data_IF_356862721515
#
_entry.id   IF_356862721515
#
_cell.length_a   1.000
_cell.length_b   1.000
_cell.length_c   1.000
_cell.angle_alpha   90.00
_cell.angle_beta   90.00
_cell.angle_gamma   90.00
#
_symmetry.space_group_name_H-M   'P 1'
#
loop_
_entity.id
_entity.type
_entity.pdbx_description
1 polymer ?
#
# COMPACT_ATOMS: atom_id res chain seq x y z
N UNK A 1 11.09 3.47 -9.53
CA UNK A 1 10.84 4.58 -10.66
C UNK A 1 11.71 6.19 -10.22
N UNK A 2 12.21 6.71 -11.93
CA UNK A 2 13.28 7.96 -11.19
C UNK A 2 11.70 9.20 -11.14
N UNK A 3 12.44 9.81 -9.94
CA UNK A 3 11.99 11.36 -9.87
C UNK A 3 11.28 11.68 -11.04
N UNK A 4 12.01 11.89 -12.23
CA UNK A 4 11.66 12.24 -13.63
C UNK A 4 10.36 11.82 -13.63
N UNK A 5 10.86 10.40 -13.97
CA UNK A 5 9.32 9.11 -14.61
C UNK A 5 7.97 9.50 -13.96
N UNK A 6 8.52 9.42 -12.45
CA UNK A 6 7.77 9.74 -11.12
C UNK A 6 6.61 11.56 -11.55
N UNK A 7 7.36 12.21 -12.34
CA UNK A 7 6.48 13.88 -12.68
C UNK A 7 5.89 13.80 -13.54
N UNK A 8 6.62 12.67 -14.47
CA UNK A 8 5.81 12.60 -16.18
C UNK A 8 4.10 12.18 -15.36
N UNK A 9 4.48 10.95 -15.10
CA UNK A 9 2.97 10.07 -14.61
C UNK A 9 2.42 10.91 -13.89
N UNK A 10 2.28 12.27 -12.70
CA UNK A 10 1.97 12.95 -12.61
C UNK A 10 0.73 14.01 -12.92
N UNK A 11 1.75 14.70 -13.95
CA UNK A 11 1.06 15.40 -14.93
C UNK A 11 0.17 14.68 -15.64
N UNK A 12 0.52 13.58 -16.44
CA UNK A 12 -0.49 13.07 -16.79
C UNK A 12 -1.39 12.55 -16.33
N UNK A 13 -1.13 11.93 -15.34
CA UNK A 13 -2.88 11.67 -14.37
C UNK A 13 -3.80 13.31 -14.31
N UNK A 14 -2.82 14.45 -14.06
CA UNK A 14 -3.80 16.08 -13.79
C UNK A 14 -4.13 16.47 -15.58
N UNK A 15 -4.03 15.64 -16.61
CA UNK A 15 -4.23 15.88 -17.82
C UNK A 15 -5.31 15.10 -17.90
N UNK A 16 -5.02 13.37 -17.50
CA UNK A 16 -6.20 12.94 -17.86
C UNK A 16 -7.59 13.29 -16.85
N UNK A 17 -7.12 13.48 -15.79
CA UNK A 17 -8.55 14.24 -14.50
C UNK A 17 -9.27 15.14 -15.42
N UNK A 18 -8.36 16.34 -15.85
CA UNK A 18 -9.19 17.44 -16.79
C UNK A 18 -10.12 17.19 -17.58
N UNK A 19 -9.56 16.28 -18.82
CA UNK A 19 -10.50 15.62 -19.35
C UNK A 19 -11.33 14.81 -19.25
N UNK A 20 -11.52 14.06 -18.17
CA UNK A 20 -12.66 13.15 -17.21
C UNK A 20 -13.61 14.01 -16.77
N UNK A 21 -13.08 15.52 -16.40
CA UNK A 21 -13.91 16.42 -15.58
C UNK A 21 -14.47 17.21 -16.78
N UNK A 22 -14.23 17.39 -18.23
CA UNK A 22 -14.92 18.15 -19.02
C UNK A 22 -15.54 16.85 -19.56
N UNK A 23 -15.41 15.72 -19.75
CA UNK A 23 -16.69 15.02 -20.01
C UNK A 23 -17.60 14.37 -19.93
N UNK A 24 -17.25 14.64 -18.38
CA UNK A 24 -18.51 14.51 -17.32
C UNK A 24 -19.16 15.67 -17.37
N UNK A 25 -18.81 16.68 -17.28
CA UNK A 25 -19.69 18.43 -17.84
C UNK A 25 -20.39 17.84 -18.91
N UNK A 26 -19.95 17.92 -20.27
CA UNK A 26 -20.58 17.03 -21.09
C UNK A 26 -21.66 16.30 -20.99
N UNK A 27 -21.59 15.25 -20.48
CA UNK A 27 -22.41 14.14 -19.85
C UNK A 27 -23.40 14.79 -19.24
N UNK A 28 -23.71 15.67 -18.27
CA UNK A 28 -24.10 16.40 -17.51
C UNK A 28 -25.11 17.31 -18.26
N UNK A 29 -24.37 17.99 -19.16
CA UNK A 29 -25.47 19.04 -20.02
C UNK A 29 -26.29 18.20 -20.45
N UNK A 30 -25.80 17.03 -21.68
CA UNK A 30 -26.40 16.12 -22.29
C UNK A 30 -27.73 15.61 -21.68
N UNK A 31 -27.91 15.05 -20.60
CA UNK A 31 -28.63 14.14 -19.95
C UNK A 31 -29.70 15.75 -19.63
N UNK A 32 -29.59 16.96 -19.69
CA UNK A 32 -30.14 17.53 -19.29
C UNK A 32 -31.20 18.47 -20.27
N UNK A 33 -30.12 18.31 -21.53
CA UNK A 33 -31.03 18.70 -23.27
C UNK A 33 -32.05 17.04 -23.30
N UNK A 34 -31.30 16.24 -23.00
CA UNK A 34 -32.16 14.94 -23.22
C UNK A 34 -33.82 14.84 -22.34
N UNK A 35 -33.80 15.14 -21.08
CA UNK A 35 -34.86 15.31 -20.13
C UNK A 35 -35.27 16.54 -20.30
N UNK A 36 -35.08 17.76 -21.13
CA UNK A 36 -35.70 18.89 -21.44
C UNK A 36 -36.87 18.48 -22.88
N UNK A 37 -35.51 17.98 -23.51
CA UNK A 37 -36.42 16.84 -24.94
C UNK A 37 -37.53 16.01 -24.53
N UNK A 38 -37.45 15.05 -23.57
CA UNK A 38 -38.48 14.17 -23.60
C UNK A 38 -39.75 14.93 -22.96
N UNK A 39 -39.34 16.20 -22.03
CA UNK A 39 -40.12 16.72 -21.33
C UNK A 39 -41.52 17.64 -22.06
N UNK A 40 -40.95 18.14 -23.20
CA UNK A 40 -41.59 18.55 -24.46
C UNK A 40 -42.16 17.80 -25.52
N UNK A 41 -41.33 16.76 -26.11
CA UNK A 41 -41.94 15.83 -26.96
C UNK A 41 -42.42 14.11 -26.18
N UNK A 42 -42.24 14.37 -25.61
CA UNK A 42 -42.70 12.82 -25.12
C UNK A 42 -41.45 11.79 -25.58
N UNK A 43 -41.63 10.48 -25.30
CA UNK A 43 -40.63 9.31 -25.33
C UNK A 43 -40.61 8.76 -26.52
N UNK A 44 -41.39 9.08 -27.65
CA UNK A 44 -41.91 8.44 -29.20
C UNK A 44 -40.40 8.93 -30.26
N UNK A 45 -40.17 10.35 -30.16
CA UNK A 45 -39.47 11.02 -31.19
C UNK A 45 -37.50 10.53 -30.57
N UNK A 46 -36.93 10.14 -29.57
CA UNK A 46 -35.16 10.80 -29.28
C UNK A 46 -34.88 9.73 -28.36
N UNK A 47 -35.63 8.51 -27.64
CA UNK A 47 -34.75 7.71 -26.83
C UNK A 47 -33.32 7.20 -27.23
N UNK A 48 -34.01 6.53 -28.43
CA UNK A 48 -32.62 5.29 -28.54
C UNK A 48 -31.35 6.07 -29.16
N UNK A 49 -31.42 7.28 -29.83
CA UNK A 49 -29.99 7.98 -29.80
C UNK A 49 -29.51 8.47 -28.90
N UNK A 50 -30.78 8.99 -27.59
CA UNK A 50 -29.86 10.34 -26.94
C UNK A 50 -29.25 9.02 -25.86
N UNK A 51 -29.83 8.27 -25.58
CA UNK A 51 -29.21 7.06 -24.27
C UNK A 51 -27.96 6.31 -25.13
N UNK A 52 -27.75 5.91 -26.39
CA UNK A 52 -26.60 5.95 -27.15
C UNK A 52 -25.75 6.84 -26.97
N UNK A 53 -25.67 7.57 -27.52
CA UNK A 53 -24.93 8.80 -27.36
C UNK A 53 -24.66 9.51 -25.95
N UNK A 54 -25.35 9.20 -24.90
CA UNK A 54 -25.00 9.21 -23.51
C UNK A 54 -24.25 7.91 -22.94
N UNK A 55 -24.04 6.40 -23.21
CA UNK A 55 -23.58 5.58 -23.27
C UNK A 55 -22.41 5.61 -23.38
N UNK A 56 -21.95 6.09 -24.96
CA UNK A 56 -21.03 6.37 -25.57
C UNK A 56 -20.08 7.19 -24.54
N UNK A 57 -20.31 8.31 -23.99
CA UNK A 57 -19.85 9.55 -22.64
C UNK A 57 -19.07 8.73 -22.07
N UNK A 58 -20.47 7.71 -21.34
CA UNK A 58 -20.22 7.34 -20.40
C UNK A 58 -19.22 6.08 -20.30
N UNK A 59 -18.40 5.19 -21.18
CA UNK A 59 -18.08 4.22 -21.44
C UNK A 59 -16.49 5.04 -21.86
N UNK A 60 -16.49 6.43 -22.60
CA UNK A 60 -14.81 7.34 -22.50
C UNK A 60 -14.77 7.65 -21.37
N UNK A 61 -15.87 7.67 -19.86
CA UNK A 61 -15.13 8.41 -19.14
C UNK A 61 -14.66 7.06 -18.07
N UNK A 62 -15.45 6.05 -18.37
CA UNK A 62 -14.77 4.84 -17.58
C UNK A 62 -13.18 4.52 -18.01
N UNK A 63 -13.30 4.58 -19.52
CA UNK A 63 -11.79 4.53 -19.91
C UNK A 63 -10.91 5.31 -19.27
N UNK A 64 -11.08 6.72 -18.92
CA UNK A 64 -10.01 7.73 -18.28
C UNK A 64 -9.87 7.03 -16.97
N UNK A 65 -11.42 7.32 -16.28
CA UNK A 65 -10.86 6.90 -15.32
C UNK A 65 -10.26 5.16 -14.53
N UNK A 66 -10.17 3.93 -15.74
CA UNK A 66 -9.26 2.81 -15.59
C UNK A 66 -7.57 3.43 -15.86
N UNK A 67 -7.66 4.14 -17.05
CA UNK A 67 -6.42 4.82 -17.47
C UNK A 67 -5.67 5.34 -15.92
N UNK A 68 -6.71 6.16 -15.35
CA UNK A 68 -5.85 7.08 -14.17
C UNK A 68 -5.74 5.55 -13.12
N UNK A 69 -6.32 5.24 -12.74
CA UNK A 69 -6.44 3.91 -11.88
C UNK A 69 -4.70 3.64 -11.82
N UNK A 70 -4.57 3.09 -13.01
CA UNK A 70 -3.65 2.27 -13.65
C UNK A 70 -2.77 3.31 -13.37
N UNK A 71 -2.48 4.15 -13.55
CA UNK A 71 -1.45 5.22 -13.72
C UNK A 71 -1.45 5.25 -11.79
N UNK A 72 -2.21 5.62 -11.35
CA UNK A 72 -2.04 6.06 -9.94
C UNK A 72 -1.37 4.57 -9.17
N UNK A 73 -2.19 3.41 -9.83
CA UNK A 73 -1.35 2.21 -8.98
C UNK A 73 0.50 2.13 -9.47
N UNK A 74 0.56 2.46 -10.30
CA UNK A 74 2.59 2.93 -10.81
C UNK A 74 3.10 3.66 -10.07
N UNK A 75 2.25 4.75 -9.51
CA UNK A 75 2.71 5.48 -8.19
C UNK A 75 2.43 5.26 -6.69
N UNK A 76 2.26 3.89 -6.73
CA UNK A 76 2.40 3.30 -5.48
C UNK A 76 3.31 2.73 -5.51
N UNK A 77 4.65 2.96 -5.25
CA UNK A 77 5.30 2.33 -4.82
C UNK A 77 5.38 1.70 -3.75
N UNK A 78 5.65 0.24 -3.95
CA UNK A 78 5.01 -1.13 -3.02
C UNK A 78 6.67 -0.84 -2.11
N UNK A 79 6.02 0.47 -1.06
CA UNK A 79 6.93 0.47 0.41
C UNK A 79 5.82 0.74 1.16
N UNK A 80 5.27 -0.31 1.43
CA UNK A 80 5.00 -0.80 2.90
C UNK A 80 4.75 -2.32 2.82
N UNK A 81 6.30 -2.81 3.76
CA UNK A 81 6.20 -3.51 4.51
C UNK A 81 6.07 -3.80 5.71
N UNK A 82 5.04 -2.90 5.98
CA UNK A 82 5.37 -2.31 7.39
C UNK A 82 4.68 -3.33 8.40
N UNK A 83 3.54 -4.39 7.88
CA UNK A 83 3.66 -5.37 8.74
C UNK A 83 4.81 -6.62 8.59
N UNK A 84 5.55 -6.70 7.78
CA UNK A 84 6.34 -7.63 7.60
C UNK A 84 7.71 -7.41 8.58
N UNK A 85 7.94 -5.55 8.49
CA UNK A 85 8.86 -4.97 9.60
C UNK A 85 8.77 -4.90 10.94
N UNK A 86 7.19 -4.52 11.16
CA UNK A 86 6.93 -5.16 12.53
C UNK A 86 6.87 -6.18 13.34
N UNK A 87 6.55 -7.62 12.35
CA UNK A 87 6.81 -8.95 12.77
C UNK A 87 8.10 -8.77 13.07
N UNK A 88 8.95 -8.37 12.18
CA UNK A 88 10.56 -9.02 12.05
C UNK A 88 11.35 -8.11 12.96
N UNK A 89 10.85 -6.93 13.37
CA UNK A 89 11.37 -6.52 14.83
C UNK A 89 10.80 -6.88 16.01
N UNK A 90 9.45 -7.51 16.08
CA UNK A 90 9.18 -8.43 17.08
C UNK A 90 10.15 -9.77 17.33
N UNK A 91 10.22 -10.38 16.35
CA UNK A 91 11.08 -11.61 16.51
C UNK A 91 12.18 -11.29 16.81
N UNK A 92 13.22 -10.05 16.37
CA UNK A 92 14.19 -9.48 16.65
C UNK A 92 14.37 -9.46 18.10
N UNK A 93 13.46 -8.81 18.95
CA UNK A 93 13.63 -8.24 19.77
C UNK A 93 13.57 -9.83 20.74
N UNK A 94 12.95 -11.30 20.26
CA UNK A 94 12.52 -11.88 21.12
C UNK A 94 13.95 -12.88 21.09
N UNK A 95 14.59 -13.01 20.22
CA UNK A 95 15.88 -13.67 19.80
C UNK A 95 16.93 -12.86 20.98
N UNK A 96 17.30 -11.04 20.56
CA UNK A 96 17.90 -10.60 22.12
C UNK A 96 17.86 -11.07 23.48
N UNK A 97 16.21 -10.95 23.57
CA UNK A 97 15.99 -11.58 25.16
C UNK A 97 16.38 -12.83 25.18
N UNK A 98 16.11 -14.13 24.28
CA UNK A 98 17.15 -15.03 24.34
C UNK A 98 18.10 -15.47 24.00
N UNK A 99 19.03 -14.39 24.21
CA UNK A 99 20.47 -14.39 23.87
C UNK A 99 20.87 -14.16 25.10
N UNK A 100 20.27 -12.92 25.59
CA UNK A 100 20.74 -12.21 27.02
C UNK A 100 20.49 -13.10 28.13
N UNK A 101 19.35 -13.95 27.82
CA UNK A 101 19.17 -15.38 28.87
C UNK A 101 20.38 -15.98 29.38
N UNK A 102 20.54 -16.52 27.60
CA UNK A 102 21.89 -17.51 27.30
C UNK A 102 23.15 -16.74 28.50
N UNK A 103 23.21 -15.73 27.97
CA UNK A 103 24.71 -15.67 28.38
C UNK A 103 24.79 -15.58 30.66
N UNK A 104 23.57 -14.97 30.73
CA UNK A 104 23.68 -15.18 32.11
C UNK A 104 23.56 -16.45 32.78
N UNK A 105 22.77 -17.36 31.78
CA UNK A 105 22.99 -18.63 32.18
C UNK A 105 24.65 -19.01 32.23
N UNK A 106 25.07 -18.93 31.11
CA UNK A 106 26.51 -18.96 30.82
C UNK A 106 27.36 -19.00 32.09
N UNK A 107 27.24 -17.35 32.40
CA UNK A 107 28.17 -16.77 33.54
C UNK A 107 27.77 -17.20 34.87
N UNK A 108 26.83 -18.16 34.92
CA UNK A 108 26.43 -18.87 36.57
C UNK A 108 27.28 -19.97 36.23
N UNK A 109 27.07 -20.73 35.34
CA UNK A 109 28.19 -21.76 35.20
C UNK A 109 29.30 -21.85 35.01
N UNK A 110 29.94 -20.78 34.75
CA UNK A 110 31.58 -20.35 34.78
C UNK A 110 31.62 -20.15 36.25
N UNK A 111 30.65 -19.24 36.56
CA UNK A 111 30.82 -19.01 38.27
C UNK A 111 30.92 -20.12 39.39
N UNK A 112 29.97 -21.25 38.58
CA UNK A 112 30.11 -22.58 39.36
C UNK A 112 31.15 -23.91 39.03
N UNK A 113 31.51 -23.53 38.09
CA UNK A 113 32.86 -24.15 38.03
C UNK A 113 33.90 -23.84 38.20
N UNK A 114 34.20 -22.05 38.48
CA UNK A 114 35.14 -21.91 39.18
C UNK A 114 34.95 -22.37 40.75
N UNK A 115 33.85 -21.63 41.15
CA UNK A 115 33.92 -22.38 42.51
C UNK A 115 33.77 -23.65 43.05
N UNK A 116 33.77 -24.84 42.12
CA UNK A 116 33.65 -26.15 42.50
C UNK A 116 35.64 -26.40 42.31
N UNK A 117 35.72 -25.89 40.92
CA UNK A 117 37.20 -25.91 40.61
C UNK A 117 37.85 -25.64 41.87
N UNK A 118 37.64 -24.82 42.80
CA UNK A 118 38.53 -23.50 44.30
C UNK A 118 37.83 -25.10 45.58
N UNK A 119 36.87 -25.54 45.27
CA UNK A 119 36.59 -26.09 46.29
C UNK A 119 37.62 -27.37 46.50
N UNK A 120 36.98 -28.13 44.96
CA UNK A 120 38.15 -29.23 44.89
C UNK A 120 39.83 -28.91 45.23
N UNK A 121 40.18 -28.14 45.05
CA UNK A 121 41.92 -27.60 45.12
C UNK A 121 41.41 -27.48 46.78
N UNK A 122 40.84 -27.07 47.52
CA UNK A 122 40.99 -27.09 49.14
C UNK A 122 40.78 -28.22 49.31
N UNK A 123 39.78 -29.35 49.09
CA UNK A 123 39.52 -30.70 49.83
C UNK A 123 40.83 -31.10 49.41
N UNK A 124 41.16 -31.69 48.13
CA UNK A 124 42.40 -32.20 47.82
C UNK A 124 43.61 -32.28 48.30
N UNK A 125 43.80 -31.37 49.12
CA UNK A 125 44.66 -30.57 49.96
C UNK A 125 45.74 -30.36 49.34
N UNK A 126 45.70 -29.65 47.98
CA UNK A 126 46.63 -28.61 46.84
C UNK A 126 46.47 -27.43 47.77
N UNK A 127 46.89 -27.02 48.71
CA UNK A 127 47.70 -25.74 49.19
C UNK A 127 48.98 -25.53 48.92
N UNK A 128 49.50 -25.00 47.71
CA UNK A 128 50.99 -24.43 47.85
C UNK A 128 50.91 -23.29 48.28
#
# INVERSE_FOLDING_TARGET
>A
MNQVERARIIVMIDKLEKEKRSREFKLSGMRSDNMAAWNTYGSELCAGGMEADERKIEEEIEDLRRKIVYLKDNLRDDKEPKADLVLLESQIKGLDDEIQSRQTQKEALQDNWVWASFLYKVCSGEQQ
#
